data_IF_081451446529
#
_entry.id   IF_081451446529
#
_cell.length_a   1.000
_cell.length_b   1.000
_cell.length_c   1.000
_cell.angle_alpha   90.00
_cell.angle_beta   90.00
_cell.angle_gamma   90.00
#
_symmetry.space_group_name_H-M   'P 1'
#
loop_
_entity.id
_entity.type
_entity.pdbx_description
1 polymer ?
#
# COMPACT_ATOMS: atom_id res chain seq x y z
N UNK A 1 -2.69 -32.67 20.46
CA UNK A 1 -2.15 -31.54 19.36
C UNK A 1 -2.41 -30.28 20.71
N UNK A 2 -1.77 -29.50 20.56
CA UNK A 2 -1.30 -27.92 21.11
C UNK A 2 -2.68 -27.08 21.08
N UNK A 3 -3.08 -26.74 21.91
CA UNK A 3 -4.44 -25.61 21.69
C UNK A 3 -4.01 -24.95 21.77
N UNK A 4 -4.49 -23.16 21.03
CA UNK A 4 -4.29 -22.05 21.17
C UNK A 4 -5.06 -21.11 21.55
N UNK A 5 -5.28 -19.65 22.24
CA UNK A 5 -6.62 -19.28 22.50
C UNK A 5 -6.94 -18.30 21.09
N UNK A 6 -5.90 -18.32 19.70
CA UNK A 6 -6.07 -17.63 18.76
C UNK A 6 -5.30 -18.50 17.87
N UNK A 7 -5.82 -18.74 16.32
CA UNK A 7 -5.31 -18.97 15.41
C UNK A 7 -5.01 -17.40 14.22
N UNK A 8 -4.25 -17.33 13.81
CA UNK A 8 -3.77 -15.94 13.17
C UNK A 8 -3.69 -16.12 11.52
N UNK A 9 -5.10 -16.24 10.71
CA UNK A 9 -4.26 -16.50 8.86
C UNK A 9 -4.13 -15.25 8.25
N UNK A 10 -2.74 -15.83 7.98
CA UNK A 10 -1.70 -14.32 7.09
C UNK A 10 -1.34 -13.84 8.27
N UNK A 11 0.11 -13.09 8.09
CA UNK A 11 1.46 -12.44 8.85
C UNK A 11 1.34 -11.16 8.63
N UNK A 12 0.64 -10.45 7.85
CA UNK A 12 0.56 -9.26 7.60
C UNK A 12 0.70 -8.61 8.95
N UNK A 13 0.66 -7.22 8.64
CA UNK A 13 0.55 -5.70 9.84
C UNK A 13 -0.79 -6.33 10.97
N UNK A 14 -1.74 -6.24 10.25
CA UNK A 14 -2.78 -6.36 11.08
C UNK A 14 -2.72 -7.77 11.98
N UNK A 15 -2.38 -9.25 11.69
CA UNK A 15 -2.33 -10.76 12.46
C UNK A 15 -1.24 -10.14 13.54
N UNK A 16 -0.24 -9.51 12.86
CA UNK A 16 1.05 -8.89 13.50
C UNK A 16 0.92 -8.20 15.29
N UNK A 17 0.24 -7.15 14.98
CA UNK A 17 -0.33 -6.24 15.60
C UNK A 17 -1.57 -6.99 16.75
N UNK A 18 -2.18 -7.96 16.21
CA UNK A 18 -3.23 -8.50 17.08
C UNK A 18 -2.51 -9.75 17.71
N UNK A 19 -1.76 -10.01 17.52
CA UNK A 19 -0.69 -11.25 18.07
C UNK A 19 0.29 -10.63 18.82
N UNK A 20 0.92 -9.55 19.18
CA UNK A 20 1.61 -9.00 19.83
C UNK A 20 0.71 -8.21 21.03
N UNK A 21 -0.47 -7.79 20.86
CA UNK A 21 -1.21 -7.76 22.24
C UNK A 21 -1.92 -8.84 22.80
N UNK A 22 -2.11 -10.01 21.94
CA UNK A 22 -2.36 -11.22 22.52
C UNK A 22 -1.50 -11.64 23.39
N UNK A 23 -0.23 -12.02 23.20
CA UNK A 23 0.65 -12.41 23.79
C UNK A 23 0.89 -11.28 25.21
N UNK A 24 1.18 -10.23 25.00
CA UNK A 24 1.11 -9.49 26.12
C UNK A 24 0.14 -9.32 27.24
N UNK A 25 -1.24 -10.16 26.74
CA UNK A 25 -2.35 -10.46 27.88
C UNK A 25 -2.21 -12.06 28.29
N UNK A 26 -1.15 -12.79 28.02
CA UNK A 26 -0.81 -14.04 28.63
C UNK A 26 -1.96 -15.42 27.44
N UNK A 27 -1.98 -14.99 26.17
CA UNK A 27 -2.48 -15.68 25.19
C UNK A 27 -1.84 -16.45 24.38
N UNK A 28 -2.13 -17.25 23.67
CA UNK A 28 -1.32 -18.37 22.75
C UNK A 28 -1.93 -18.41 21.42
N UNK A 29 -0.77 -18.12 20.21
CA UNK A 29 -1.21 -17.71 19.44
C UNK A 29 -0.33 -18.58 18.28
N UNK A 30 -1.35 -19.51 17.28
CA UNK A 30 -0.82 -19.78 15.87
C UNK A 30 -1.14 -18.86 14.78
N UNK A 31 0.19 -18.63 14.20
CA UNK A 31 0.13 -17.91 12.63
C UNK A 31 -0.05 -19.14 11.88
N UNK A 32 -0.67 -18.83 10.86
CA UNK A 32 -1.10 -19.66 9.47
C UNK A 32 -0.57 -18.79 8.48
N UNK A 33 0.55 -19.36 7.68
CA UNK A 33 1.05 -18.06 6.75
C UNK A 33 0.91 -18.90 5.53
N UNK A 34 0.13 -18.82 4.14
CA UNK A 34 0.30 -19.11 3.21
C UNK A 34 1.42 -19.28 2.23
N UNK A 35 2.09 -17.59 1.98
CA UNK A 35 3.87 -18.24 1.31
C UNK A 35 4.42 -18.60 2.58
N UNK A 36 6.16 -19.06 1.90
CA UNK A 36 7.10 -19.44 2.58
C UNK A 36 8.17 -18.43 3.55
N UNK A 37 7.82 -17.02 3.68
CA UNK A 37 7.91 -16.07 5.15
C UNK A 37 6.64 -15.42 5.41
N UNK A 38 7.25 -15.19 6.43
CA UNK A 38 5.86 -14.47 7.20
C UNK A 38 6.35 -12.61 6.89
N UNK A 39 5.18 -11.96 7.09
CA UNK A 39 4.66 -10.09 7.11
C UNK A 39 4.79 -9.78 6.25
N UNK A 40 3.72 -10.85 5.34
CA UNK A 40 2.74 -9.86 4.48
C UNK A 40 3.36 -9.59 3.19
N UNK A 41 2.60 -8.14 2.92
CA UNK A 41 3.40 -7.24 1.97
C UNK A 41 4.48 -6.37 1.95
N UNK A 42 4.75 -5.94 3.88
CA UNK A 42 6.30 -5.38 4.23
C UNK A 42 7.13 -6.51 4.38
N UNK A 43 7.16 -7.80 4.06
CA UNK A 43 8.67 -8.55 3.79
C UNK A 43 9.76 -7.57 3.07
N UNK A 44 10.78 -8.03 3.22
CA UNK A 44 12.08 -7.65 2.62
C UNK A 44 12.71 -8.63 2.26
N UNK A 45 13.26 -8.90 1.35
CA UNK A 45 14.71 -9.59 1.13
C UNK A 45 15.84 -9.39 1.25
N UNK A 46 16.89 -9.66 1.80
CA UNK A 46 18.38 -9.01 1.68
C UNK A 46 19.02 -9.94 0.26
N UNK A 47 19.20 -8.86 -0.50
CA UNK A 47 19.82 -8.42 -1.99
C UNK A 47 21.25 -8.07 -2.28
N UNK A 48 22.43 -8.78 -1.90
CA UNK A 48 23.81 -7.54 -2.04
C UNK A 48 23.50 -7.00 -0.68
N UNK A 49 23.60 -7.24 0.79
CA UNK A 49 22.94 -6.00 1.54
C UNK A 49 22.56 -5.07 1.54
N UNK A 50 21.08 -5.14 0.75
CA UNK A 50 20.25 -3.92 0.75
C UNK A 50 18.93 -5.13 0.92
N UNK A 51 18.21 -4.17 1.76
CA UNK A 51 16.67 -4.75 1.84
C UNK A 51 15.98 -4.08 0.84
N UNK A 52 15.64 -5.16 0.13
CA UNK A 52 14.53 -5.04 -0.93
C UNK A 52 13.15 -5.43 -0.61
N UNK A 53 12.06 -4.38 -0.57
CA UNK A 53 10.76 -4.48 -0.49
C UNK A 53 10.17 -5.04 -1.47
N UNK A 54 10.34 -6.36 -1.10
CA UNK A 54 9.75 -7.60 -2.21
C UNK A 54 8.22 -7.50 -2.88
N UNK A 55 7.10 -6.88 -2.04
CA UNK A 55 5.97 -6.42 -2.33
C UNK A 55 5.47 -5.05 -2.88
N UNK A 56 6.95 -4.09 -3.17
CA UNK A 56 6.59 -2.61 -3.38
C UNK A 56 7.20 -1.63 -2.30
N UNK A 57 7.47 -0.50 -2.71
CA UNK A 57 7.79 0.34 -1.87
C UNK A 57 6.93 0.75 -0.86
N UNK A 58 7.38 0.36 0.56
CA UNK A 58 6.76 0.48 1.82
C UNK A 58 7.06 1.72 2.29
N UNK A 59 6.73 2.59 2.41
CA UNK A 59 7.22 3.96 3.15
C UNK A 59 6.42 3.92 4.59
N UNK A 60 6.62 3.84 6.03
CA UNK A 60 5.58 4.45 7.06
C UNK A 60 5.91 5.87 7.11
N UNK A 61 4.42 6.07 7.55
CA UNK A 61 4.07 7.50 7.70
C UNK A 61 2.74 7.30 8.60
N UNK A 62 2.62 8.07 9.14
CA UNK A 62 1.30 8.53 10.27
C UNK A 62 1.21 9.72 10.99
N UNK A 63 0.09 10.60 11.04
CA UNK A 63 -0.24 11.42 12.33
C UNK A 63 -0.75 11.46 13.08
N UNK A 64 -0.69 9.98 13.61
CA UNK A 64 -1.40 9.39 15.04
C UNK A 64 -0.33 8.67 15.53
N UNK A 65 0.16 9.74 16.44
CA UNK A 65 1.19 9.80 17.88
C UNK A 65 1.50 8.12 18.91
N UNK A 66 -0.02 8.31 19.08
CA UNK A 66 0.29 6.33 19.45
C UNK A 66 0.28 5.32 18.66
N UNK A 67 0.28 5.21 17.31
CA UNK A 67 0.84 4.36 16.10
C UNK A 67 2.92 4.62 15.86
N UNK A 68 2.45 5.53 15.98
CA UNK A 68 4.27 5.74 15.83
C UNK A 68 5.03 5.63 16.82
N UNK A 69 4.51 5.81 18.02
CA UNK A 69 5.46 5.23 19.75
C UNK A 69 4.96 3.72 19.54
N UNK A 70 4.17 3.25 19.05
CA UNK A 70 3.77 1.52 18.88
C UNK A 70 4.81 0.97 18.48
N UNK A 71 5.55 1.69 16.80
CA UNK A 71 6.14 1.22 15.73
C UNK A 71 7.35 1.36 16.12
N UNK A 72 7.71 2.38 16.72
CA UNK A 72 9.36 3.08 17.48
C UNK A 72 9.77 2.03 18.34
N UNK A 73 8.45 1.11 19.08
CA UNK A 73 8.88 0.45 20.50
C UNK A 73 9.13 -0.89 19.84
N UNK A 74 8.97 -1.33 18.34
CA UNK A 74 9.48 -2.39 18.10
C UNK A 74 10.99 -1.94 17.23
N UNK A 75 10.86 -0.92 16.44
CA UNK A 75 12.34 -0.73 15.62
C UNK A 75 12.60 0.56 15.92
N UNK A 76 13.75 0.86 15.60
CA UNK A 76 14.10 2.48 15.28
C UNK A 76 14.03 2.80 13.51
N UNK A 77 13.46 4.03 13.93
CA UNK A 77 12.92 4.18 12.54
C UNK A 77 14.45 5.62 11.83
N UNK A 78 14.63 5.10 10.79
CA UNK A 78 15.38 6.13 9.62
C UNK A 78 15.13 7.53 9.98
N UNK A 79 15.63 9.02 9.38
CA UNK A 79 14.86 9.69 8.80
C UNK A 79 14.49 10.25 7.34
N UNK A 80 13.82 9.07 6.09
CA UNK A 80 13.70 8.79 5.10
C UNK A 80 12.31 9.39 5.13
N UNK A 81 12.68 10.57 4.29
CA UNK A 81 11.23 11.64 3.72
C UNK A 81 11.05 11.27 2.22
N UNK A 82 10.02 10.78 1.86
CA UNK A 82 9.51 10.14 0.56
C UNK A 82 8.96 11.28 -0.04
N UNK A 83 9.99 11.43 -0.89
CA UNK A 83 10.56 12.80 -2.44
C UNK A 83 10.40 11.76 -3.70
N UNK A 84 9.17 11.05 -4.12
CA UNK A 84 9.52 10.61 -5.26
C UNK A 84 9.18 11.71 -6.50
N UNK A 85 9.87 11.27 -7.78
CA UNK A 85 9.93 11.85 -8.79
C UNK A 85 9.14 11.09 -9.96
N UNK A 86 8.74 12.23 -11.12
CA UNK A 86 8.02 11.75 -12.00
C UNK A 86 8.57 11.82 -13.08
N UNK A 87 8.79 10.86 -14.25
CA UNK A 87 9.70 10.92 -15.28
C UNK A 87 8.36 10.84 -16.51
N UNK A 88 8.20 11.42 -17.34
CA UNK A 88 7.80 11.92 -18.29
C UNK A 88 8.63 11.88 -19.66
N UNK A 89 8.42 10.71 -20.34
CA UNK A 89 9.34 11.02 -21.51
C UNK A 89 10.93 12.00 -21.62
N UNK A 90 11.52 11.48 -19.91
CA UNK A 90 12.72 11.48 -20.10
C UNK A 90 12.77 13.17 -19.22
N UNK A 91 11.18 13.87 -18.80
CA UNK A 91 11.35 14.70 -18.46
C UNK A 91 11.08 14.79 -16.79
N UNK A 92 12.16 15.05 -15.95
CA UNK A 92 11.41 14.50 -14.50
C UNK A 92 11.10 16.13 -13.43
N UNK A 93 9.88 15.58 -13.04
CA UNK A 93 9.30 16.40 -12.68
C UNK A 93 9.64 15.95 -11.43
N UNK A 94 9.20 17.08 -9.84
CA UNK A 94 9.05 16.55 -8.41
C UNK A 94 7.46 16.14 -7.93
N UNK A 95 7.53 15.22 -6.98
CA UNK A 95 6.30 14.80 -6.83
C UNK A 95 5.84 15.24 -5.17
N UNK A 96 4.72 15.09 -4.39
CA UNK A 96 3.62 15.90 -5.21
C UNK A 96 3.72 17.41 -5.76
N UNK A 97 2.53 17.44 -6.69
CA UNK A 97 2.73 18.88 -7.48
C UNK A 97 2.75 20.17 -6.62
N UNK A 98 3.92 20.40 -6.40
CA UNK A 98 4.58 21.78 -6.10
C UNK A 98 5.01 22.69 -6.44
N UNK A 99 5.31 23.64 -5.92
CA UNK A 99 6.72 25.21 -6.69
C UNK A 99 7.51 24.12 -7.60
N UNK A 100 8.53 23.20 -7.30
CA UNK A 100 9.68 22.58 -7.70
C UNK A 100 9.03 22.16 -9.21
N UNK A 101 7.85 21.40 -8.86
CA UNK A 101 7.02 20.96 -10.56
C UNK A 101 6.68 22.08 -11.32
N UNK A 102 6.40 23.23 -10.74
CA UNK A 102 5.53 24.11 -11.63
C UNK A 102 6.78 24.95 -12.84
N UNK A 103 7.27 25.46 -11.22
CA UNK A 103 8.94 26.11 -11.76
C UNK A 103 9.58 25.23 -13.32
N UNK A 104 10.23 24.01 -12.83
CA UNK A 104 10.59 22.95 -13.74
C UNK A 104 9.64 22.95 -15.08
N UNK A 105 7.86 22.95 -15.20
CA UNK A 105 6.93 22.82 -16.42
C UNK A 105 7.23 24.01 -16.93
N UNK A 106 7.09 24.89 -15.85
CA UNK A 106 6.45 26.40 -16.80
C UNK A 106 7.34 27.85 -16.69
N UNK A 107 8.51 27.41 -16.27
CA UNK A 107 9.64 28.37 -16.11
C UNK A 107 9.27 29.66 -14.91
N UNK A 108 8.53 29.33 -13.91
CA UNK A 108 7.84 30.60 -13.35
C UNK A 108 8.45 30.05 -11.93
N UNK A 109 8.44 31.31 -11.08
CA UNK A 109 8.79 30.86 -9.99
C UNK A 109 7.99 31.82 -8.44
N UNK A 110 6.70 32.55 -8.75
CA UNK A 110 5.99 32.27 -7.57
C UNK A 110 4.90 31.74 -7.30
N UNK A 111 4.13 31.63 -6.55
CA UNK A 111 3.11 30.93 -6.68
C UNK A 111 1.93 31.15 -7.26
N UNK A 112 1.95 32.96 -7.09
CA UNK A 112 0.46 33.91 -8.15
C UNK A 112 1.00 33.39 -9.60
N UNK A 113 2.00 33.33 -10.31
CA UNK A 113 2.42 32.95 -11.53
C UNK A 113 1.66 31.47 -11.97
N UNK A 114 1.90 30.16 -10.96
CA UNK A 114 1.64 28.83 -10.86
C UNK A 114 0.13 29.14 -10.74
N UNK A 115 -0.56 29.98 -9.64
CA UNK A 115 -2.11 29.87 -9.60
C UNK A 115 -3.17 30.30 -10.95
N UNK A 116 -2.45 31.54 -11.60
CA UNK A 116 -3.09 32.01 -12.62
C UNK A 116 -2.87 31.18 -13.76
N UNK A 117 -1.93 30.10 -14.13
CA UNK A 117 -1.85 29.13 -15.09
C UNK A 117 -2.85 28.62 -14.74
N UNK A 118 -2.66 27.66 -13.92
CA UNK A 118 -3.37 26.35 -13.28
C UNK A 118 -5.23 26.82 -13.08
N UNK A 119 -5.78 27.88 -12.79
CA UNK A 119 -6.75 28.56 -12.70
C UNK A 119 -7.36 28.82 -14.46
N UNK A 120 -6.57 29.37 -15.51
CA UNK A 120 -6.41 29.21 -16.76
C UNK A 120 -7.08 28.08 -17.45
N UNK A 121 -6.00 26.80 -17.20
CA UNK A 121 -6.38 25.36 -17.82
C UNK A 121 -7.42 25.12 -17.28
N UNK A 122 -7.73 25.26 -16.00
CA UNK A 122 -9.32 24.47 -15.40
C UNK A 122 -10.55 25.08 -16.13
N UNK A 123 -10.03 26.49 -16.37
CA UNK A 123 -11.49 27.04 -16.73
C UNK A 123 -12.03 26.09 -18.33
N UNK A 124 -10.92 25.15 -18.60
CA UNK A 124 -11.61 24.86 -20.31
C UNK A 124 -12.62 23.51 -20.10
N UNK A 125 -12.72 22.98 -18.81
CA UNK A 125 -13.85 22.47 -18.06
C UNK A 125 -15.20 23.12 -17.60
N UNK A 126 -16.12 23.46 -18.40
CA UNK A 126 -17.51 24.02 -17.90
C UNK A 126 -18.28 22.85 -17.59
N UNK A 127 -18.94 22.79 -16.40
CA UNK A 127 -20.11 22.40 -16.01
C UNK A 127 -19.20 21.37 -14.81
N UNK A 128 -20.36 20.30 -14.60
CA UNK A 128 -20.06 19.46 -13.86
C UNK A 128 -18.85 18.09 -14.70
N UNK A 129 -17.91 17.96 -14.07
CA UNK A 129 -17.12 16.74 -14.92
C UNK A 129 -17.74 15.20 -15.26
N UNK A 130 -17.68 14.75 -16.52
CA UNK A 130 -18.17 13.85 -17.07
C UNK A 130 -17.37 12.64 -17.02
N UNK A 131 -16.17 12.53 -16.89
CA UNK A 131 -15.41 11.14 -17.08
C UNK A 131 -13.75 11.89 -15.93
N UNK A 132 -13.00 11.05 -16.06
CA UNK A 132 -12.11 10.74 -14.96
C UNK A 132 -10.83 12.40 -16.00
N UNK A 133 -10.69 12.15 -17.04
CA UNK A 133 -10.31 13.68 -18.01
C UNK A 133 -10.57 14.49 -17.59
N UNK A 134 -11.83 14.96 -17.92
CA UNK A 134 -12.42 16.27 -17.24
C UNK A 134 -12.10 16.97 -15.79
N UNK A 135 -12.82 15.51 -15.14
CA UNK A 135 -12.17 15.50 -13.61
C UNK A 135 -10.76 16.01 -13.28
N UNK A 136 -9.68 15.36 -13.31
CA UNK A 136 -8.48 15.65 -13.45
C UNK A 136 -8.23 17.43 -13.99
N UNK A 137 -8.48 17.46 -14.95
CA UNK A 137 -8.48 18.83 -15.81
C UNK A 137 -9.08 19.68 -15.33
N UNK A 138 -10.11 19.60 -14.25
CA UNK A 138 -10.95 20.97 -13.35
C UNK A 138 -9.82 20.46 -12.15
N UNK A 139 -9.24 19.91 -11.56
CA UNK A 139 -8.45 20.19 -10.45
C UNK A 139 -7.15 20.77 -10.67
N UNK A 140 -6.35 20.05 -11.45
CA UNK A 140 -4.76 20.61 -11.47
C UNK A 140 -4.66 21.73 -12.92
N UNK A 141 -5.47 21.17 -13.83
CA UNK A 141 -5.18 21.94 -15.43
C UNK A 141 -4.52 21.02 -16.14
N UNK A 142 -4.54 21.46 -17.48
CA UNK A 142 -4.58 20.04 -18.74
C UNK A 142 -3.27 19.84 -18.96
N UNK A 143 -2.22 20.56 -18.51
CA UNK A 143 -0.55 20.40 -19.15
C UNK A 143 -0.23 19.59 -17.75
N UNK A 144 -0.69 19.25 -16.35
CA UNK A 144 -0.51 18.87 -15.48
C UNK A 144 -1.21 17.44 -15.32
N UNK A 145 -1.94 17.40 -15.71
CA UNK A 145 -2.96 15.75 -16.46
C UNK A 145 -2.62 15.37 -17.30
N UNK A 146 -2.33 15.78 -18.58
CA UNK A 146 -1.48 15.15 -19.83
C UNK A 146 0.22 14.68 -19.43
N UNK A 147 0.77 15.16 -18.54
CA UNK A 147 2.11 14.76 -18.15
C UNK A 147 2.20 13.90 -17.31
N UNK A 148 1.53 14.37 -16.62
CA UNK A 148 1.73 13.83 -14.99
C UNK A 148 0.35 12.51 -14.53
N UNK A 149 -0.54 12.72 -15.26
CA UNK A 149 -1.77 12.02 -14.55
C UNK A 149 -2.25 11.06 -15.36
N UNK A 150 -2.49 11.43 -16.69
CA UNK A 150 -3.44 10.64 -18.00
C UNK A 150 -2.67 9.14 -18.04
N UNK A 151 -1.46 8.68 -18.62
CA UNK A 151 -0.80 7.79 -18.38
C UNK A 151 -0.20 7.20 -17.71
N UNK A 152 -0.10 7.57 -16.35
CA UNK A 152 -0.15 6.95 -15.28
C UNK A 152 -1.10 6.48 -14.70
N UNK A 153 -2.36 7.14 -14.94
CA UNK A 153 -4.10 6.98 -14.78
C UNK A 153 -4.23 5.26 -15.57
N UNK A 154 -3.80 5.94 -16.85
CA UNK A 154 -4.39 4.79 -18.09
C UNK A 154 -3.62 3.47 -18.28
N UNK A 155 -2.49 3.33 -17.13
CA UNK A 155 -1.45 2.31 -17.22
C UNK A 155 -2.52 1.53 -16.02
N UNK A 156 -2.46 2.35 -15.09
CA UNK A 156 -2.80 1.70 -13.79
C UNK A 156 -4.56 0.71 -13.86
N UNK A 157 -5.52 1.90 -14.87
CA UNK A 157 -7.00 1.04 -15.33
C UNK A 157 -6.69 0.25 -16.23
N UNK A 158 -5.58 0.51 -17.55
CA UNK A 158 -5.46 -0.28 -18.37
C UNK A 158 -6.87 0.25 -19.89
N UNK A 159 -7.31 1.08 -19.50
CA UNK A 159 -8.39 1.87 -20.05
C UNK A 159 -8.23 4.14 -20.30
N UNK A 160 -8.53 4.15 -21.37
CA UNK A 160 -8.74 5.46 -21.52
C UNK A 160 -9.39 6.19 -20.73
N UNK A 161 -8.55 7.30 -19.68
CA UNK A 161 -9.45 8.19 -19.00
C UNK A 161 -10.85 8.93 -19.52
N UNK A 162 -10.81 9.14 -20.30
CA UNK A 162 -12.11 9.87 -21.11
C UNK A 162 -13.46 8.26 -20.39
N UNK A 163 -12.58 6.96 -20.45
CA UNK A 163 -13.86 6.01 -20.41
C UNK A 163 -14.42 5.74 -18.28
N UNK A 164 -12.94 6.22 -17.60
CA UNK A 164 -13.21 6.06 -16.50
C UNK A 164 -14.12 7.46 -16.00
N UNK A 165 -15.06 6.84 -14.73
CA UNK A 165 -15.61 7.36 -13.84
C UNK A 165 -14.63 9.04 -13.03
N UNK A 166 -15.75 9.60 -13.74
CA UNK A 166 -15.07 11.23 -12.74
C UNK A 166 -14.48 11.07 -11.00
N UNK A 167 -15.60 10.25 -10.10
CA UNK A 167 -15.27 10.02 -9.08
C UNK A 167 -13.65 9.11 -8.51
N UNK A 168 -13.56 8.69 -9.92
CA UNK A 168 -11.84 7.81 -9.26
C UNK A 168 -10.81 8.40 -9.33
N UNK A 169 -10.79 10.14 -9.05
CA UNK A 169 -10.35 10.99 -8.66
C UNK A 169 -10.68 12.26 -7.69
N UNK A 170 -11.29 12.21 -7.01
CA UNK A 170 -11.55 12.91 -6.01
C UNK A 170 -10.65 14.08 -5.57
N UNK A 171 -10.05 14.20 -5.82
CA UNK A 171 -8.71 15.30 -5.33
C UNK A 171 -7.36 15.02 -5.44
N UNK A 172 -6.43 15.94 -6.46
CA UNK A 172 -5.17 15.80 -6.82
C UNK A 172 -4.35 16.92 -5.71
N UNK A 173 -3.58 16.52 -4.78
CA UNK A 173 -3.63 17.84 -3.66
C UNK A 173 -2.02 18.64 -5.18
N UNK A 174 -2.47 19.95 -4.76
CA UNK A 174 -1.76 20.65 -5.69
C UNK A 174 -1.05 21.92 -4.19
N UNK A 175 0.45 22.44 -4.08
CA UNK A 175 0.81 22.83 -2.95
C UNK A 175 1.84 24.05 -3.35
N UNK A 176 1.37 24.81 -3.44
CA UNK A 176 1.89 26.57 -3.79
C UNK A 176 2.90 27.25 -3.20
N UNK A 177 3.93 25.82 -2.36
CA UNK A 177 5.15 25.85 -2.15
C UNK A 177 6.00 25.08 -2.33
N UNK A 178 7.29 25.40 -2.09
CA UNK A 178 8.78 24.38 -2.52
C UNK A 178 9.21 23.49 -1.23
N UNK A 179 8.16 22.21 -1.17
CA UNK A 179 7.94 21.32 -0.72
C UNK A 179 7.80 19.66 -1.14
N UNK A 180 9.00 19.04 -1.60
CA UNK A 180 8.80 17.90 -2.06
C UNK A 180 8.15 16.38 -0.94
N UNK A 181 7.92 17.15 -0.09
CA UNK A 181 7.64 16.02 1.06
C UNK A 181 6.33 15.40 0.31
N UNK A 182 6.29 13.94 0.22
CA UNK A 182 5.14 13.48 -0.49
C UNK A 182 3.88 13.65 0.59
N UNK A 183 3.95 12.93 1.91
CA UNK A 183 3.30 13.21 2.76
C UNK A 183 2.95 14.17 3.25
N UNK A 184 1.74 14.30 3.91
CA UNK A 184 1.59 15.33 4.85
C UNK A 184 1.12 15.09 6.39
N UNK A 185 1.97 13.35 6.22
CA UNK A 185 1.71 13.45 7.95
C UNK A 185 3.12 13.72 8.86
N UNK A 186 2.69 13.84 10.12
CA UNK A 186 3.82 14.46 11.07
C UNK A 186 4.61 13.54 11.26
N UNK A 187 4.86 12.05 10.81
CA UNK A 187 5.97 11.35 10.94
C UNK A 187 5.94 10.36 9.87
N UNK A 188 7.26 10.40 9.98
CA UNK A 188 7.34 9.22 8.82
C UNK A 188 8.85 8.77 8.79
N UNK A 189 9.17 7.45 7.68
CA UNK A 189 10.69 6.84 8.33
C UNK A 189 10.72 5.43 7.64
N UNK A 190 11.41 4.79 7.15
CA UNK A 190 12.11 3.59 6.71
C UNK A 190 12.42 2.43 8.51
N UNK A 191 11.72 1.19 9.17
CA UNK A 191 12.91 1.01 9.91
C UNK A 191 14.06 0.51 9.64
N UNK A 192 15.43 0.77 10.52
CA UNK A 192 16.40 0.38 10.18
C UNK A 192 16.69 -0.73 10.06
N UNK A 193 17.40 -1.51 9.16
CA UNK A 193 17.69 -2.89 9.32
C UNK A 193 16.09 -3.42 8.15
N UNK A 194 15.14 -2.59 7.48
CA UNK A 194 14.04 -3.37 6.88
C UNK A 194 13.05 -3.71 7.98
N UNK A 195 12.26 -4.11 7.10
CA UNK A 195 10.58 -4.25 8.10
C UNK A 195 10.79 -5.71 8.37
N UNK A 196 11.93 -6.66 8.75
CA UNK A 196 11.50 -7.90 9.01
C UNK A 196 11.63 -7.74 10.44
N UNK A 197 12.65 -7.09 11.04
CA UNK A 197 13.10 -7.10 12.66
C UNK A 197 11.26 -6.80 13.47
N UNK A 198 10.65 -5.59 12.74
CA UNK A 198 9.51 -5.64 13.52
C UNK A 198 8.26 -6.63 13.03
N UNK A 199 8.34 -7.23 11.90
CA UNK A 199 7.43 -8.35 12.05
C UNK A 199 7.88 -9.66 13.18
N UNK A 200 9.55 -10.18 12.93
CA UNK A 200 9.87 -10.97 14.07
C UNK A 200 9.47 -10.75 15.61
N UNK A 201 9.30 -9.10 16.00
CA UNK A 201 8.86 -8.72 17.02
C UNK A 201 7.19 -8.58 17.66
N UNK A 202 6.55 -8.40 16.14
CA UNK A 202 5.33 -8.05 16.64
C UNK A 202 4.58 -9.93 16.51
N UNK A 203 5.36 -11.30 16.13
CA UNK A 203 5.73 -12.76 15.85
C UNK A 203 6.23 -12.98 17.27
N UNK A 204 6.88 -12.53 17.72
CA UNK A 204 7.60 -13.22 19.03
C UNK A 204 6.67 -13.92 19.61
N UNK A 205 7.81 -14.86 20.26
CA UNK A 205 6.11 -16.24 21.47
C UNK A 205 5.47 -16.69 20.30
N UNK A 206 5.25 -16.58 19.14
CA UNK A 206 3.85 -17.22 18.44
C UNK A 206 4.71 -18.45 18.07
N UNK A 207 3.44 -19.57 17.78
CA UNK A 207 4.07 -20.68 16.64
C UNK A 207 3.31 -20.30 15.33
N UNK A 208 4.59 -20.34 14.87
CA UNK A 208 4.02 -20.23 13.10
C UNK A 208 4.31 -21.08 12.24
N UNK A 209 3.39 -21.44 11.46
CA UNK A 209 3.36 -22.55 10.29
C UNK A 209 3.44 -22.05 8.68
N UNK A 210 4.47 -21.84 7.83
CA UNK A 210 4.52 -21.05 6.37
C UNK A 210 4.18 -22.16 5.38
N UNK A 211 3.98 -21.53 4.16
CA UNK A 211 3.57 -22.38 3.50
C UNK A 211 2.11 -23.36 3.08
N UNK A 212 1.17 -22.65 4.08
CA UNK A 212 -0.15 -23.32 4.00
C UNK A 212 -0.76 -22.30 3.68
N UNK A 213 -2.40 -23.32 3.31
CA UNK A 213 -3.08 -22.37 2.67
C UNK A 213 -4.80 -22.83 3.89
N UNK A 214 -5.24 -22.02 4.76
CA UNK A 214 -5.58 -22.49 5.53
C UNK A 214 -6.84 -22.53 5.04
N UNK A 215 -7.60 -22.19 4.41
CA UNK A 215 -8.98 -22.83 3.65
C UNK A 215 -8.51 -23.81 2.97
N UNK A 216 -7.56 -24.41 2.23
CA UNK A 216 -7.39 -26.06 2.19
C UNK A 216 -7.56 -27.06 3.23
N UNK A 217 -7.44 -26.24 4.75
CA UNK A 217 -7.03 -27.07 5.84
C UNK A 217 -7.58 -26.49 7.24
N UNK A 218 -8.96 -25.75 6.45
CA UNK A 218 -9.50 -24.90 7.61
C UNK A 218 -10.07 -25.74 8.60
N UNK A 219 -10.85 -27.33 8.55
CA UNK A 219 -11.36 -28.11 10.01
C UNK A 219 -10.17 -28.25 11.00
N UNK A 220 -9.07 -28.68 9.89
CA UNK A 220 -7.80 -28.45 11.20
C UNK A 220 -7.54 -27.62 12.32
N UNK A 221 -7.64 -26.65 11.40
CA UNK A 221 -6.40 -25.12 12.01
C UNK A 221 -7.77 -24.68 12.73
N UNK A 222 -9.64 -24.78 12.65
CA UNK A 222 -10.58 -24.43 13.44
C UNK A 222 -10.17 -25.01 14.17
N UNK A 223 -10.23 -26.38 14.22
CA UNK A 223 -10.00 -26.91 15.43
C UNK A 223 -8.81 -27.05 16.61
N UNK A 224 -7.59 -25.94 16.33
CA UNK A 224 -6.92 -25.63 16.93
C UNK A 224 -6.51 -24.72 17.84
N UNK A 225 -7.79 -23.89 17.83
CA UNK A 225 -7.78 -22.47 18.22
C UNK A 225 -9.22 -21.86 18.84
N UNK A 226 -9.54 -21.40 19.92
CA UNK A 226 -10.83 -20.48 20.32
C UNK A 226 -11.22 -19.66 19.21
N UNK A 227 -10.24 -18.61 18.79
CA UNK A 227 -10.87 -18.05 17.86
C UNK A 227 -9.60 -18.22 16.84
N UNK A 228 -10.55 -17.79 15.87
CA UNK A 228 -9.72 -17.34 14.33
C UNK A 228 -9.88 -15.88 14.17
N UNK A 229 -8.28 -15.28 14.02
CA UNK A 229 -8.30 -13.92 13.31
C UNK A 229 -8.20 -14.08 11.79
N UNK A 230 -9.06 -13.51 10.82
CA UNK A 230 -8.87 -13.61 9.24
C UNK A 230 -8.40 -12.66 8.85
N UNK A 231 -7.32 -12.45 8.14
CA UNK A 231 -7.13 -11.79 7.27
C UNK A 231 -6.70 -11.68 6.07
N UNK A 232 -7.06 -12.63 5.50
CA UNK A 232 -7.40 -12.77 3.59
C UNK A 232 -8.68 -12.16 3.09
N UNK A 233 -8.85 -13.15 1.80
CA UNK A 233 -10.64 -12.25 1.32
C UNK A 233 -11.21 -12.53 1.95
N UNK A 234 -11.87 -11.99 2.00
CA UNK A 234 -13.57 -12.27 3.24
C UNK A 234 -14.16 -13.04 1.87
N UNK A 235 -13.95 -12.53 0.59
CA UNK A 235 -15.01 -13.60 -0.46
C UNK A 235 -14.60 -15.27 -0.20
N UNK A 236 -13.80 -15.20 -0.69
CA UNK A 236 -13.03 -16.61 -0.60
C UNK A 236 -12.95 -17.52 0.58
N UNK A 237 -12.86 -16.90 1.79
CA UNK A 237 -13.50 -17.54 3.01
C UNK A 237 -14.83 -18.50 3.34
N UNK A 238 -15.96 -17.52 2.23
CA UNK A 238 -17.18 -18.24 2.39
C UNK A 238 -17.17 -18.67 0.69
N UNK A 239 -16.57 -19.40 0.11
CA UNK A 239 -16.16 -19.61 -1.31
C UNK A 239 -17.10 -19.22 -1.67
N UNK A 240 -16.85 -18.12 -2.28
CA UNK A 240 -17.36 -16.89 -3.21
C UNK A 240 -19.20 -16.78 -3.10
N UNK A 241 -19.54 -17.60 -2.36
CA UNK A 241 -21.13 -17.48 -2.39
C UNK A 241 -21.58 -16.74 -3.31
N UNK A 242 -21.70 -15.68 -2.56
CA UNK A 242 -22.61 -14.26 -3.03
C UNK A 242 -21.76 -13.49 -4.84
N UNK A 243 -20.61 -14.51 -5.09
CA UNK A 243 -20.17 -13.71 -6.12
C UNK A 243 -18.28 -13.48 -5.84
N UNK A 244 -17.52 -13.32 -6.56
CA UNK A 244 -16.16 -12.35 -6.05
C UNK A 244 -16.08 -11.01 -6.25
N UNK A 245 -15.66 -10.64 -5.60
CA UNK A 245 -14.89 -9.08 -5.27
C UNK A 245 -13.77 -8.72 -6.26
N UNK A 246 -13.47 -7.60 -6.12
CA UNK A 246 -12.49 -7.36 -7.27
C UNK A 246 -11.07 -6.92 -6.66
N UNK A 247 -10.27 -7.23 -7.25
CA UNK A 247 -8.64 -6.47 -6.89
C UNK A 247 -8.06 -6.30 -7.43
N UNK A 248 -6.65 -5.52 -7.65
CA UNK A 248 -6.02 -4.44 -8.55
C UNK A 248 -5.05 -5.71 -7.66
N UNK A 249 -3.74 -5.54 -9.10
CA UNK A 249 -2.64 -6.74 -8.90
C UNK A 249 -1.43 -6.21 -9.21
N UNK A 250 -0.50 -6.70 -9.07
CA UNK A 250 0.99 -6.32 -9.20
C UNK A 250 1.80 -6.97 -9.53
N UNK A 251 2.99 -6.91 -10.64
CA UNK A 251 3.57 -7.82 -11.12
C UNK A 251 4.61 -7.23 -10.89
N UNK A 252 5.65 -7.41 -10.23
CA UNK A 252 7.53 -7.16 -10.22
C UNK A 252 8.31 -7.73 -10.26
N UNK A 253 9.98 -7.37 -11.00
CA UNK A 253 10.72 -7.41 -11.79
C UNK A 253 11.67 -6.63 -11.50
N UNK A 254 12.50 -7.68 -10.31
CA UNK A 254 13.98 -7.09 -10.00
C UNK A 254 14.89 -7.60 -10.65
N UNK A 255 16.01 -6.80 -10.81
CA UNK A 255 17.44 -6.75 -11.38
C UNK A 255 18.09 -6.09 -10.21
N UNK A 256 19.50 -7.01 -10.20
CA UNK A 256 20.87 -6.44 -9.61
C UNK A 256 21.96 -6.10 -10.38
N UNK A 257 21.89 -4.41 -10.12
CA UNK A 257 22.69 -3.54 -11.24
C UNK A 257 24.26 -3.77 -10.53
N UNK A 258 24.90 -3.51 -11.42
CA UNK A 258 26.36 -3.15 -11.21
C UNK A 258 27.10 -1.81 -11.16
N UNK A 259 25.99 -1.24 -11.01
CA UNK A 259 26.25 0.16 -10.46
C UNK A 259 26.03 0.65 -9.03
N UNK A 260 26.45 1.57 -8.48
CA UNK A 260 26.29 2.46 -7.24
C UNK A 260 25.14 3.20 -7.29
N UNK A 261 24.67 3.37 -8.02
CA UNK A 261 23.58 5.07 -8.20
C UNK A 261 22.67 4.42 -9.90
N UNK A 262 21.64 4.16 -9.52
CA UNK A 262 20.96 4.02 -11.34
C UNK A 262 19.95 5.61 -11.31
N UNK A 263 19.14 5.80 -10.12
CA UNK A 263 17.99 6.59 -10.39
C UNK A 263 17.95 8.29 -9.70
N UNK A 264 19.18 7.64 -8.66
CA UNK A 264 19.56 9.14 -7.96
C UNK A 264 18.21 9.16 -6.54
N UNK A 265 17.42 8.37 -6.55
CA UNK A 265 15.99 8.80 -5.63
C UNK A 265 15.50 7.25 -5.33
N UNK A 266 14.77 7.14 -4.26
CA UNK A 266 14.29 5.37 -4.14
C UNK A 266 12.99 5.41 -5.23
N UNK A 267 12.30 6.53 -5.62
CA UNK A 267 10.79 5.98 -6.48
C UNK A 267 11.00 6.94 -7.68
N UNK A 268 11.04 5.96 -8.84
CA UNK A 268 10.52 7.24 -10.47
C UNK A 268 9.45 6.41 -10.53
N UNK A 269 8.68 7.41 -10.81
CA UNK A 269 6.62 7.44 -11.60
C UNK A 269 7.05 7.40 -12.85
N UNK A 270 6.83 6.92 -13.76
CA UNK A 270 6.84 6.34 -15.23
C UNK A 270 5.30 7.31 -16.04
N UNK A 271 5.03 8.13 -16.19
CA UNK A 271 3.77 8.90 -16.22
C UNK A 271 3.06 8.81 -17.77
N UNK A 272 3.88 8.39 -18.33
CA UNK A 272 3.82 8.35 -19.85
C UNK A 272 3.09 6.77 -19.91
N UNK A 273 2.11 7.05 -21.48
CA UNK A 273 1.59 5.48 -21.60
C UNK A 273 2.83 4.35 -21.98
N UNK A 274 3.21 4.98 -22.90
CA UNK A 274 4.18 3.64 -23.91
C UNK A 274 5.35 3.04 -22.65
N UNK A 275 5.67 3.63 -21.66
CA UNK A 275 6.35 2.62 -21.08
C UNK A 275 5.74 1.76 -20.02
N UNK A 276 5.79 0.51 -20.15
CA UNK A 276 5.39 -0.81 -19.35
C UNK A 276 4.68 -1.24 -18.10
N UNK A 277 5.85 -0.36 -17.19
CA UNK A 277 5.61 -0.24 -16.04
C UNK A 277 5.56 1.07 -14.89
N UNK A 278 4.84 1.00 -13.99
CA UNK A 278 4.24 2.16 -13.47
C UNK A 278 5.35 2.98 -12.61
N UNK A 279 6.01 2.31 -11.70
CA UNK A 279 7.50 2.92 -11.51
C UNK A 279 9.02 2.28 -11.32
N UNK A 280 9.78 2.62 -10.78
CA UNK A 280 11.05 1.95 -10.84
C UNK A 280 11.39 2.07 -9.42
N UNK A 281 11.61 1.05 -8.36
CA UNK A 281 12.22 1.16 -7.19
C UNK A 281 13.74 1.05 -6.82
N UNK A 282 14.36 2.48 -6.46
CA UNK A 282 15.84 1.45 -6.29
C UNK A 282 16.49 1.30 -4.41
N UNK A 283 15.90 0.40 -4.37
CA UNK A 283 15.75 -0.07 -2.83
C UNK A 283 16.85 0.88 -2.12
N UNK A 284 17.95 1.09 -2.28
CA UNK A 284 19.19 1.31 -1.27
C UNK A 284 18.75 2.40 -1.08
N UNK A 285 18.27 3.13 -1.55
CA UNK A 285 17.95 4.45 -1.19
C UNK A 285 17.22 4.90 0.13
N UNK A 286 15.91 3.81 0.52
CA UNK A 286 15.25 4.47 1.72
C UNK A 286 16.10 3.75 3.10
N UNK A 287 17.62 2.94 3.03
CA UNK A 287 18.23 3.38 4.16
C UNK A 287 19.64 4.10 3.94
N UNK A 288 19.73 5.05 2.91
CA UNK A 288 20.43 5.43 2.59
C UNK A 288 22.10 4.63 2.07
N UNK A 289 22.09 3.73 1.69
CA UNK A 289 22.91 2.51 1.31
C UNK A 289 23.87 3.35 0.62
N UNK A 290 24.93 2.22 0.79
CA UNK A 290 26.62 2.62 0.13
C UNK A 290 26.77 1.53 -0.70
N UNK A 291 26.28 0.54 -0.61
CA UNK A 291 26.90 -1.01 -1.74
C UNK A 291 27.28 -0.34 -3.28
N UNK A 292 28.04 -1.17 -3.36
CA UNK A 292 28.84 -0.85 -4.90
C UNK A 292 27.77 -1.46 -5.81
N UNK A 293 26.99 -2.39 -5.90
CA UNK A 293 26.08 -2.76 -6.03
C UNK A 293 24.54 -2.21 -5.81
N UNK A 294 23.15 -1.99 -6.82
CA UNK A 294 21.81 -1.87 -6.64
C UNK A 294 20.60 -2.74 -6.95
N UNK A 295 20.26 -3.02 -6.10
CA UNK A 295 18.41 -3.17 -6.91
C UNK A 295 17.39 -2.56 -7.34
N UNK A 296 17.02 -2.77 -8.47
CA UNK A 296 16.14 -2.38 -9.04
C UNK A 296 14.68 -3.00 -9.28
N UNK A 297 13.77 -2.61 -9.12
CA UNK A 297 12.68 -3.13 -9.34
C UNK A 297 11.53 -2.56 -9.96
N UNK A 298 11.01 -2.98 -10.87
CA UNK A 298 9.54 -2.17 -12.10
C UNK A 298 8.55 -2.74 -11.34
N UNK A 299 7.56 -2.04 -11.11
CA UNK A 299 6.21 -2.56 -10.82
C UNK A 299 5.27 -2.24 -11.87
N UNK A 300 4.37 -3.27 -12.37
CA UNK A 300 3.94 -3.55 -12.86
C UNK A 300 2.36 -3.43 -12.70
N UNK A 301 1.07 -2.84 -12.62
CA UNK A 301 -0.02 -2.79 -12.99
C UNK A 301 -0.72 -3.83 -13.63
N UNK A 302 -1.00 -4.84 -12.92
CA UNK A 302 -2.04 -5.81 -13.46
C UNK A 302 -3.53 -6.08 -13.20
N UNK A 303 -4.50 -6.76 -13.72
CA UNK A 303 -5.71 -7.07 -13.72
C UNK A 303 -5.88 -8.20 -12.74
N UNK A 304 -6.23 -8.37 -11.49
CA UNK A 304 -6.24 -9.53 -10.61
C UNK A 304 -7.03 -10.41 -11.36
N UNK A 305 -6.15 -11.92 -10.99
CA UNK A 305 -6.86 -13.00 -11.04
C UNK A 305 -7.13 -14.31 -10.05
N UNK A 306 -7.64 -14.99 -10.45
CA UNK A 306 -7.37 -15.81 -9.50
C UNK A 306 -6.16 -17.05 -9.19
N UNK A 307 -5.83 -17.29 -8.00
CA UNK A 307 -4.52 -17.45 -8.12
C UNK A 307 -3.25 -16.25 -7.63
N UNK A 308 -3.39 -15.31 -7.76
CA UNK A 308 -2.58 -13.69 -8.12
C UNK A 308 -2.93 -13.53 -6.33
N UNK A 309 -1.58 -12.54 -6.11
CA UNK A 309 -1.86 -11.83 -4.64
C UNK A 309 -2.83 -10.53 -4.94
N UNK A 310 -4.36 -10.66 -4.42
CA UNK A 310 -4.91 -8.90 -4.01
C UNK A 310 -4.34 -8.17 -3.32
N UNK A 311 -3.68 -7.32 -3.88
CA UNK A 311 -2.74 -5.99 -3.03
C UNK A 311 -4.25 -5.00 -3.15
N UNK A 312 -4.82 -4.45 -3.22
CA UNK A 312 -5.83 -3.54 -3.47
C UNK A 312 -7.20 -3.54 -3.96
N UNK A 313 -8.69 -3.65 -2.74
CA UNK A 313 -9.70 -3.83 -2.91
C UNK A 313 -10.18 -2.96 -4.31
N UNK A 314 -11.08 -3.09 -5.17
CA UNK A 314 -11.72 -1.73 -6.04
C UNK A 314 -13.11 -1.36 -5.45
N UNK A 315 -12.65 -0.15 -4.58
CA UNK A 315 -13.98 0.53 -4.10
C UNK A 315 -14.89 1.32 -4.47
N UNK A 316 -15.69 0.42 -5.87
CA UNK A 316 -16.59 1.09 -6.38
C UNK A 316 -17.96 0.71 -5.74
N UNK A 317 -18.79 1.18 -6.27
CA UNK A 317 -20.33 0.78 -5.81
C UNK A 317 -21.13 -0.75 -5.72
N UNK A 318 -20.63 -1.02 -6.70
CA UNK A 318 -20.90 -2.92 -7.03
C UNK A 318 -20.07 -3.85 -6.14
N UNK A 319 -18.55 -3.05 -5.85
CA UNK A 319 -17.83 -4.15 -4.94
C UNK A 319 -18.38 -3.91 -3.67
N UNK A 320 -18.67 -2.64 -2.80
CA UNK A 320 -19.52 -2.12 -1.84
C UNK A 320 -20.63 -2.81 -1.33
N UNK A 321 -21.56 -2.96 -2.14
CA UNK A 321 -22.73 -3.78 -2.14
C UNK A 321 -22.39 -5.17 -1.60
N UNK A 322 -21.55 -5.51 -2.82
CA UNK A 322 -21.39 -6.98 -1.97
C UNK A 322 -20.40 -7.03 -1.26
N UNK A 323 -19.36 -6.38 -0.93
CA UNK A 323 -18.84 -6.49 0.45
C UNK A 323 -19.81 -6.26 1.98
N UNK A 324 -20.61 -6.10 1.88
CA UNK A 324 -21.98 -6.02 2.68
C UNK A 324 -22.84 -7.02 2.96
N UNK A 325 -22.91 -7.64 1.89
CA UNK A 325 -23.30 -8.99 2.02
C UNK A 325 -22.54 -10.26 3.08
N UNK A 326 -20.98 -10.02 2.39
CA UNK A 326 -20.23 -10.37 2.91
C UNK A 326 -19.95 -10.01 4.58
N UNK A 327 -20.14 -9.31 4.93
CA UNK A 327 -20.30 -8.86 5.96
C UNK A 327 -20.93 -8.65 7.22
N UNK A 328 -21.92 -8.87 6.36
CA UNK A 328 -23.44 -9.74 7.23
C UNK A 328 -23.49 -10.69 7.59
N UNK A 329 -22.57 -11.94 6.87
CA UNK A 329 -21.94 -13.11 6.76
C UNK A 329 -21.49 -13.46 8.30
N UNK A 330 -19.58 -12.34 8.50
CA UNK A 330 -19.02 -12.46 8.83
C UNK A 330 -19.52 -11.66 10.33
N UNK A 331 -20.86 -11.14 10.51
CA UNK A 331 -21.40 -10.88 11.75
C UNK A 331 -21.74 -11.33 12.65
N UNK A 332 -21.97 -12.78 11.70
CA UNK A 332 -22.72 -13.60 12.78
C UNK A 332 -21.81 -15.12 12.85
N UNK A 333 -20.78 -14.88 12.61
CA UNK A 333 -19.41 -15.99 12.87
C UNK A 333 -19.16 -15.76 14.60
N UNK A 334 -19.19 -16.49 15.11
CA UNK A 334 -19.25 -16.27 16.62
C UNK A 334 -17.65 -16.71 17.12
N UNK A 335 -16.74 -17.79 16.19
CA UNK A 335 -15.39 -17.92 16.18
C UNK A 335 -14.75 -17.17 15.15
N UNK A 336 -14.43 -16.25 14.28
CA UNK A 336 -13.78 -15.95 13.43
C UNK A 336 -14.26 -14.40 13.71
N UNK A 337 -13.06 -13.79 13.46
CA UNK A 337 -12.95 -12.02 13.25
C UNK A 337 -12.24 -11.99 12.36
N UNK A 338 -13.04 -11.13 11.27
CA UNK A 338 -12.10 -10.27 10.08
C UNK A 338 -11.56 -9.23 10.47
N UNK A 339 -10.29 -9.37 10.16
CA UNK A 339 -9.47 -8.01 9.81
C UNK A 339 -8.85 -7.53 8.84
N UNK A 340 -7.42 -6.51 8.91
CA UNK A 340 -6.76 -6.00 7.66
C UNK A 340 -7.38 -5.86 6.58
N UNK A 341 -6.71 -5.79 5.65
CA UNK A 341 -7.02 -4.62 4.16
C UNK A 341 -7.94 -5.87 3.07
N UNK A 342 -8.09 -6.87 3.37
CA UNK A 342 -8.26 -8.22 2.17
C UNK A 342 -10.04 -8.50 3.46
N UNK A 343 -9.88 -8.82 4.68
CA UNK A 343 -10.47 -9.42 5.53
C UNK A 343 -11.87 -7.94 5.85
N UNK A 344 -11.45 -6.91 5.72
CA UNK A 344 -12.66 -5.53 5.61
C UNK A 344 -12.81 -4.71 4.14
N UNK A 345 -11.98 -5.45 3.41
CA UNK A 345 -12.27 -5.23 2.33
C UNK A 345 -12.11 -3.25 1.59
N UNK A 346 -11.02 -2.91 2.50
CA UNK A 346 -10.94 -1.43 2.50
C UNK A 346 -10.06 -0.88 1.86
N UNK A 347 -9.09 -0.12 1.33
CA UNK A 347 -7.98 0.43 1.64
C UNK A 347 -7.25 1.00 2.54
N UNK A 348 -6.04 0.50 3.57
CA UNK A 348 -5.77 0.40 4.23
C UNK A 348 -4.00 1.05 3.97
N UNK A 349 -3.60 1.82 4.31
CA UNK A 349 -2.40 2.39 4.69
C UNK A 349 -1.71 1.68 6.12
N UNK A 350 -0.54 1.39 6.16
CA UNK A 350 0.52 0.87 7.00
C UNK A 350 -0.45 1.42 8.52
N UNK A 351 -0.13 2.39 8.50
CA UNK A 351 -0.89 2.76 9.82
C UNK A 351 -1.79 2.79 10.35
N UNK A 352 -2.60 2.93 9.18
CA UNK A 352 -4.58 2.55 9.21
C UNK A 352 -4.67 0.85 9.55
N UNK A 353 -3.96 0.44 9.17
CA UNK A 353 -3.78 -1.46 9.44
C UNK A 353 -3.49 -1.56 10.66
N UNK A 354 -2.73 -0.79 11.23
CA UNK A 354 -2.02 -1.03 12.29
C UNK A 354 -3.17 -0.45 13.81
N UNK A 355 -3.75 0.90 13.22
CA UNK A 355 -4.67 1.44 13.88
C UNK A 355 -6.29 0.58 14.29
N UNK A 356 -6.50 0.02 13.24
CA UNK A 356 -7.54 -1.19 13.19
C UNK A 356 -7.35 -2.52 13.86
N UNK A 357 -6.22 -2.73 14.26
CA UNK A 357 -5.67 -4.15 15.11
C UNK A 357 -5.35 -3.40 16.52
N UNK A 358 -5.39 -2.39 16.50
CA UNK A 358 -4.83 -1.98 17.56
C UNK A 358 -6.30 -1.97 18.35
N UNK A 359 -7.29 -1.10 18.16
CA UNK A 359 -8.63 -1.04 18.10
C UNK A 359 -9.33 -2.38 18.93
N UNK A 360 -8.98 -3.49 17.49
CA UNK A 360 -9.73 -4.84 17.88
C UNK A 360 -8.63 -5.45 18.93
N UNK A 361 -7.58 -5.38 19.16
CA UNK A 361 -6.72 -5.93 20.46
C UNK A 361 -7.45 -4.92 21.98
N UNK A 362 -7.64 -3.86 21.80
CA UNK A 362 -8.37 -2.86 22.96
C UNK A 362 -10.00 -3.44 23.17
N UNK A 363 -10.54 -3.69 22.15
CA UNK A 363 -12.12 -3.95 22.39
C UNK A 363 -11.87 -5.67 23.08
N UNK A 364 -10.85 -6.34 23.00
CA UNK A 364 -11.17 -7.41 23.30
C UNK A 364 -10.42 -7.98 24.71
N UNK A 365 -9.04 -7.14 25.29
CA UNK A 365 -8.06 -7.41 25.82
C UNK A 365 -8.30 -5.85 27.08
N UNK A 366 -8.76 -5.16 26.67
CA UNK A 366 -8.86 -4.17 27.32
C UNK A 366 -8.39 -2.99 27.39
#
# INVERSE_FOLDING_TARGET
MKHYDYVLVGSGLYAGVFAWYAVQNGKTCLVVEKRDHIGGNIYCEDVEGIHVHKYGAHIFHTSNKKVWEFVNGLAEFNRYTNSPVANFKGEMYNMPFNMNTFSRMWGISTPDEAKAIIEKQKAEVTGEPKNLEEQAISLVGRELYEKLVKGYTEKQWGRDCRELPAFIIKRIPVRYIYDNNYFNDLYQGIPIGGYNAIIEKLFENCDIETGVDYLEHRETYDSLGDTVIYTGTIDAFYGYRFGKLEYRSLRFESDVLDEENHQGVAVVNYTDRETPYTRIIEHKHFEFGTQPKTVVTREYPVSWQEGMEPYYPVNDEKNQELYRRYEELAKKEEHVLFGGRLGEYKYYDMDKVIESAMRRAEEIFG
#
